data_IF_426115234856
#
_entry.id   IF_426115234856
#
_cell.length_a   1.000
_cell.length_b   1.000
_cell.length_c   1.000
_cell.angle_alpha   90.00
_cell.angle_beta   90.00
_cell.angle_gamma   90.00
#
_symmetry.space_group_name_H-M   'P 1'
#
loop_
_entity.id
_entity.type
_entity.pdbx_description
1 polymer ?
#
# COMPACT_ATOMS: atom_id res chain seq x y z
N UNK A 1 23.99 6.58 29.60
CA UNK A 1 23.48 6.03 28.58
C UNK A 1 22.05 5.96 28.65
N UNK A 2 21.35 6.75 27.41
CA UNK A 2 20.21 6.47 27.17
C UNK A 2 18.99 5.23 27.39
N UNK A 3 18.62 4.88 28.55
CA UNK A 3 17.18 4.14 28.56
C UNK A 3 16.26 3.51 27.95
N UNK A 4 16.05 4.59 26.94
CA UNK A 4 15.29 4.79 26.09
C UNK A 4 15.58 4.43 24.92
N UNK A 5 16.40 4.21 24.22
CA UNK A 5 16.84 3.36 22.75
C UNK A 5 18.21 2.99 22.81
N UNK A 6 18.44 1.66 22.51
CA UNK A 6 19.83 1.19 22.13
C UNK A 6 19.98 0.45 21.00
N UNK A 7 20.62 0.61 19.76
CA UNK A 7 20.89 0.10 18.75
C UNK A 7 21.18 -1.06 18.70
N UNK A 8 21.62 -1.68 19.60
CA UNK A 8 22.29 -3.37 19.56
C UNK A 8 21.05 -4.18 19.89
N UNK A 9 20.26 -3.47 21.05
CA UNK A 9 18.92 -4.45 21.54
C UNK A 9 17.85 -4.47 20.38
N UNK A 10 18.28 -3.08 19.70
CA UNK A 10 17.22 -3.02 18.48
C UNK A 10 17.60 -3.83 17.80
N UNK A 11 18.48 -4.45 17.26
CA UNK A 11 19.26 -5.54 16.04
C UNK A 11 18.44 -6.91 16.35
N UNK A 12 19.01 -6.70 17.61
CA UNK A 12 18.33 -8.21 18.62
C UNK A 12 16.92 -8.49 18.37
N UNK A 13 15.90 -7.45 18.40
CA UNK A 13 15.17 -7.65 18.24
C UNK A 13 14.37 -8.50 17.44
N UNK A 14 14.67 -6.94 16.21
CA UNK A 14 14.43 -7.70 15.01
C UNK A 14 14.58 -9.29 14.58
N UNK A 15 15.74 -9.56 14.71
CA UNK A 15 15.96 -10.63 14.65
C UNK A 15 15.40 -11.81 15.46
N UNK A 16 14.90 -11.57 16.73
CA UNK A 16 14.55 -12.63 16.93
C UNK A 16 12.80 -12.27 16.78
N UNK A 17 12.14 -11.18 16.56
CA UNK A 17 10.94 -11.23 15.89
C UNK A 17 11.02 -11.70 14.43
N UNK A 18 11.58 -11.68 13.28
CA UNK A 18 11.72 -12.45 12.68
C UNK A 18 11.52 -13.86 12.55
N UNK A 19 11.89 -14.97 13.52
CA UNK A 19 11.60 -15.92 13.67
C UNK A 19 9.98 -16.35 14.32
N UNK A 20 9.48 -15.63 14.61
CA UNK A 20 7.85 -15.89 14.80
C UNK A 20 7.33 -15.11 14.10
N UNK A 21 7.05 -14.28 13.05
CA UNK A 21 6.64 -13.68 12.55
C UNK A 21 7.11 -14.08 10.88
N UNK A 22 7.97 -13.99 10.96
CA UNK A 22 8.60 -14.54 9.20
C UNK A 22 7.82 -15.71 8.70
N UNK A 23 7.44 -16.75 9.20
CA UNK A 23 6.76 -17.78 8.96
C UNK A 23 5.14 -17.46 8.14
N UNK A 24 4.62 -16.42 8.88
CA UNK A 24 3.31 -15.83 8.34
C UNK A 24 3.72 -14.99 7.26
N UNK A 25 4.77 -13.93 7.33
CA UNK A 25 4.58 -13.21 6.57
C UNK A 25 5.40 -13.94 5.04
N UNK A 26 6.22 -14.96 4.89
CA UNK A 26 6.45 -15.90 4.15
C UNK A 26 5.65 -16.40 3.41
N UNK A 27 4.61 -17.14 4.25
CA UNK A 27 3.33 -17.47 3.21
C UNK A 27 2.52 -16.14 2.42
N UNK A 28 1.94 -15.22 3.29
CA UNK A 28 1.71 -14.09 2.65
C UNK A 28 2.34 -13.57 1.45
N UNK A 29 3.55 -13.42 1.45
CA UNK A 29 4.41 -13.02 0.03
C UNK A 29 4.51 -14.00 -0.89
N UNK A 30 4.64 -15.30 -0.48
CA UNK A 30 4.31 -16.84 -1.70
C UNK A 30 3.12 -16.36 -2.21
N UNK A 31 1.70 -16.54 -1.27
CA UNK A 31 0.35 -16.35 -1.75
C UNK A 31 0.30 -14.83 -2.95
N UNK A 32 0.79 -14.01 -3.09
CA UNK A 32 0.47 -12.76 -3.63
C UNK A 32 1.92 -13.07 -4.44
N UNK A 33 3.00 -13.24 -4.34
CA UNK A 33 3.50 -14.05 -5.35
C UNK A 33 3.13 -14.60 -6.35
N UNK A 34 2.02 -15.58 -6.01
CA UNK A 34 1.58 -16.92 -6.84
C UNK A 34 0.18 -15.69 -7.37
N UNK A 35 -0.09 -15.11 -6.99
CA UNK A 35 -1.39 -14.18 -7.63
C UNK A 35 -1.89 -13.70 -8.78
N UNK A 36 -0.08 -12.57 -8.45
CA UNK A 36 0.38 -11.66 -9.32
C UNK A 36 0.72 -12.73 -10.52
N UNK A 37 1.55 -13.87 -10.51
CA UNK A 37 1.99 -15.19 -11.59
C UNK A 37 0.99 -15.31 -12.23
N UNK A 38 -0.11 -15.93 -12.16
CA UNK A 38 -1.56 -16.36 -12.33
C UNK A 38 -2.12 -15.73 -12.97
N UNK A 39 -2.53 -14.25 -12.48
CA UNK A 39 -2.61 -13.16 -13.40
C UNK A 39 -2.14 -12.78 -14.86
N UNK A 40 -0.92 -12.31 -14.93
CA UNK A 40 0.17 -12.62 -15.75
C UNK A 40 -0.11 -13.92 -16.56
N UNK A 41 0.34 -14.89 -16.33
CA UNK A 41 0.53 -16.14 -16.97
C UNK A 41 -1.42 -16.23 -17.44
N UNK A 42 -3.14 -16.35 -17.00
CA UNK A 42 -3.98 -16.11 -17.83
C UNK A 42 -3.74 -14.93 -18.40
N UNK A 43 -3.59 -13.90 -18.59
CA UNK A 43 -3.47 -12.56 -19.46
C UNK A 43 -2.86 -12.76 -21.00
N UNK A 44 -1.33 -13.80 -20.48
CA UNK A 44 -0.79 -14.23 -21.80
C UNK A 44 -1.17 -15.28 -22.57
N UNK A 45 -1.52 -16.05 -22.01
CA UNK A 45 -2.13 -17.40 -22.21
C UNK A 45 -3.58 -17.45 -23.18
N UNK A 46 -4.55 -16.27 -22.37
CA UNK A 46 -5.59 -15.91 -23.45
C UNK A 46 -5.26 -15.28 -24.54
N UNK A 47 -4.61 -14.42 -24.96
CA UNK A 47 -4.22 -14.01 -25.45
C UNK A 47 -2.87 -14.12 -27.08
N UNK A 48 -2.42 -15.47 -26.50
CA UNK A 48 -1.46 -16.11 -27.38
C UNK A 48 -0.93 -15.55 -28.69
N UNK A 49 -2.79 -16.43 -29.32
CA UNK A 49 -2.48 -15.91 -31.13
C UNK A 49 -2.66 -14.82 -31.37
N UNK A 50 -3.22 -13.80 -30.92
CA UNK A 50 -3.08 -11.98 -31.11
C UNK A 50 -1.82 -11.48 -30.41
N UNK A 51 -1.32 -12.17 -29.46
CA UNK A 51 0.18 -11.48 -29.40
C UNK A 51 1.20 -11.96 -30.27
N UNK A 52 1.14 -13.29 -31.19
CA UNK A 52 1.73 -13.83 -31.67
C UNK A 52 1.65 -12.73 -33.17
N UNK A 53 0.49 -12.52 -33.43
CA UNK A 53 -0.27 -11.15 -34.87
C UNK A 53 0.18 -9.94 -34.58
N UNK A 54 0.91 -9.65 -33.21
CA UNK A 54 0.83 -7.73 -33.05
C UNK A 54 -0.46 -6.96 -32.57
N UNK A 55 -1.75 -7.73 -32.89
CA UNK A 55 -2.85 -7.00 -32.73
C UNK A 55 -3.63 -6.38 -31.43
N UNK A 56 -2.44 -7.14 -30.29
CA UNK A 56 -3.17 -6.56 -28.93
C UNK A 56 -2.32 -5.80 -28.78
N UNK A 57 -2.95 -4.32 -28.49
CA UNK A 57 -2.48 -2.87 -27.75
C UNK A 57 -2.50 -2.83 -26.16
N UNK A 58 -3.69 -3.29 -25.66
CA UNK A 58 -3.89 -3.70 -24.35
C UNK A 58 -3.61 -4.28 -23.36
N UNK A 59 -2.93 -5.09 -23.56
CA UNK A 59 -2.10 -6.42 -23.41
C UNK A 59 -2.16 -6.26 -21.72
N UNK A 60 -1.88 -4.91 -21.26
CA UNK A 60 -0.72 -4.18 -20.02
C UNK A 60 -1.27 -3.80 -19.36
N UNK A 61 -2.75 -3.43 -19.44
CA UNK A 61 -3.50 -2.27 -18.69
C UNK A 61 -3.96 -2.85 -17.43
N UNK A 62 -4.08 -4.20 -17.40
CA UNK A 62 -4.85 -5.07 -15.61
C UNK A 62 -3.08 -4.55 -14.85
N UNK A 63 -1.70 -4.03 -14.83
CA UNK A 63 -1.04 -4.12 -14.08
C UNK A 63 -1.45 -2.85 -12.92
N UNK A 64 -1.25 -1.80 -13.61
CA UNK A 64 -1.79 -0.85 -12.24
C UNK A 64 -3.06 -1.20 -11.14
N UNK A 65 -4.32 -1.78 -11.78
CA UNK A 65 -5.00 -2.02 -10.49
C UNK A 65 -4.51 -3.11 -9.75
N UNK A 66 -4.51 -4.20 -10.48
CA UNK A 66 -3.30 -5.06 -9.97
C UNK A 66 -2.24 -5.18 -8.90
N UNK A 67 -1.88 -3.72 -9.24
CA UNK A 67 -0.52 -3.40 -8.28
C UNK A 67 -0.82 -2.58 -7.28
N UNK A 68 -2.17 -1.61 -7.65
CA UNK A 68 -2.81 -0.53 -6.36
C UNK A 68 -3.55 -1.66 -5.47
N UNK A 69 -4.35 -2.57 -5.79
CA UNK A 69 -5.12 -3.29 -5.09
C UNK A 69 -4.96 -4.48 -4.33
N UNK A 70 -3.78 -5.51 -4.52
CA UNK A 70 -3.03 -5.99 -4.23
C UNK A 70 -2.11 -5.53 -3.24
N UNK A 71 -1.12 -4.75 -4.00
CA UNK A 71 -0.10 -3.81 -2.74
C UNK A 71 -0.90 -3.47 -1.35
N UNK A 72 -2.34 -2.59 -1.52
CA UNK A 72 -2.95 -2.02 -0.60
C UNK A 72 -3.12 -3.37 0.40
N UNK A 73 -3.57 -4.54 -0.27
CA UNK A 73 -4.20 -5.57 0.52
C UNK A 73 -2.88 -6.01 1.32
N UNK A 74 -1.49 -6.68 0.40
CA UNK A 74 -0.78 -6.87 1.53
C UNK A 74 -0.23 -6.30 2.82
N UNK A 75 -0.47 -5.01 2.56
CA UNK A 75 -0.04 -4.00 3.44
C UNK A 75 -1.00 -4.05 4.64
N UNK A 76 -2.42 -3.87 4.62
CA UNK A 76 -3.06 -4.17 5.90
C UNK A 76 -2.83 -5.81 6.03
N UNK A 77 -3.24 -6.79 5.50
CA UNK A 77 -2.45 -8.22 6.15
C UNK A 77 -1.67 -8.25 6.90
N UNK A 78 -0.63 -7.69 6.49
CA UNK A 78 0.53 -7.85 7.47
C UNK A 78 0.73 -7.13 8.36
N UNK A 79 0.00 -5.71 8.14
CA UNK A 79 -0.13 -4.62 9.36
C UNK A 79 -0.96 -5.76 10.49
N UNK A 80 -2.04 -5.79 10.23
CA UNK A 80 -2.89 -6.67 11.12
C UNK A 80 -2.62 -7.93 11.85
N UNK A 81 -1.55 -9.00 11.16
CA UNK A 81 -0.82 -10.13 11.79
C UNK A 81 0.30 -9.72 12.74
N UNK A 82 0.60 -8.41 12.53
CA UNK A 82 1.73 -8.40 13.17
C UNK A 82 1.24 -8.36 14.91
N UNK A 83 -0.03 -7.69 15.30
CA UNK A 83 -0.35 -7.79 16.63
C UNK A 83 -1.14 -8.72 16.81
N UNK A 84 -0.95 -9.66 16.27
CA UNK A 84 -2.45 -10.51 15.76
C UNK A 84 -1.85 -11.63 17.04
N UNK A 85 -0.80 -11.44 17.35
CA UNK A 85 -0.33 -12.54 18.86
C UNK A 85 -1.00 -11.96 20.00
N UNK A 86 -1.01 -10.20 20.03
CA UNK A 86 -1.34 -9.64 21.55
C UNK A 86 -2.38 -9.54 21.63
N UNK A 87 -3.56 -10.03 20.46
CA UNK A 87 -4.70 -10.51 21.31
C UNK A 87 -4.99 -12.29 21.97
N UNK A 88 -4.42 -12.66 21.74
CA UNK A 88 -4.04 -14.36 22.56
C UNK A 88 -3.52 -13.81 23.59
N UNK A 89 -4.22 -13.92 24.99
CA UNK A 89 -3.84 -13.92 26.48
C UNK A 89 -2.20 -14.63 26.47
N UNK A 90 -2.38 -16.19 26.31
CA UNK A 90 -1.03 -16.45 26.47
C UNK A 90 0.41 -15.94 25.36
N UNK A 91 0.44 -15.88 24.24
CA UNK A 91 1.13 -15.37 23.53
C UNK A 91 1.62 -14.00 24.21
N UNK A 92 0.42 -13.13 24.37
CA UNK A 92 0.51 -11.70 24.93
C UNK A 92 2.07 -11.44 25.58
N UNK A 93 1.37 -12.45 27.09
CA UNK A 93 2.12 -12.07 28.24
C UNK A 93 3.83 -12.86 27.61
N UNK A 94 4.12 -13.50 26.58
CA UNK A 94 5.43 -13.66 26.41
C UNK A 94 5.98 -12.31 25.20
N UNK A 95 5.32 -11.69 24.67
CA UNK A 95 5.39 -10.71 24.06
C UNK A 95 5.78 -9.65 24.74
N UNK A 96 5.36 -9.45 25.90
CA UNK A 96 4.98 -8.16 26.54
C UNK A 96 6.34 -8.41 27.65
N UNK A 97 6.90 -9.47 28.21
CA UNK A 97 7.74 -9.91 28.84
C UNK A 97 9.29 -10.04 27.99
N UNK A 98 9.18 -9.85 26.95
CA UNK A 98 10.56 -9.24 26.57
C UNK A 98 11.08 -7.69 27.28
N UNK A 99 12.24 -7.74 27.58
CA UNK A 99 12.89 -6.76 28.09
C UNK A 99 13.25 -6.03 27.22
N UNK A 100 12.75 -4.92 26.40
CA UNK A 100 13.09 -4.14 25.52
C UNK A 100 11.68 -2.61 25.62
N UNK A 101 12.56 -1.63 25.29
CA UNK A 101 11.65 -0.26 25.71
C UNK A 101 10.67 -0.40 24.78
N UNK A 102 9.54 0.51 25.47
CA UNK A 102 8.34 0.78 24.47
C UNK A 102 8.67 1.12 23.46
N UNK A 103 9.48 2.10 23.01
CA UNK A 103 9.76 2.72 22.13
C UNK A 103 10.91 1.89 20.75
N UNK A 104 11.55 1.42 21.02
CA UNK A 104 12.05 -0.05 20.38
C UNK A 104 11.03 -1.05 19.72
N UNK A 105 10.47 -1.47 21.01
CA UNK A 105 9.10 -2.37 20.24
C UNK A 105 8.17 -1.97 19.59
N UNK A 106 7.55 -0.45 18.97
CA UNK A 106 7.04 -0.05 18.72
C UNK A 106 7.65 0.35 17.14
N UNK A 107 8.57 0.57 17.41
CA UNK A 107 10.07 0.68 16.43
C UNK A 107 10.29 -0.52 15.30
N UNK A 108 10.23 -1.35 15.63
CA UNK A 108 10.45 -2.52 15.34
C UNK A 108 8.85 -3.55 14.46
N UNK A 109 7.76 -2.73 14.99
CA UNK A 109 6.88 -3.04 14.46
C UNK A 109 6.83 -2.07 13.55
N UNK A 110 6.66 -1.06 13.22
CA UNK A 110 6.84 -0.49 11.60
C UNK A 110 7.82 -0.36 10.64
N UNK A 111 9.11 -0.76 11.41
CA UNK A 111 9.89 -1.25 10.31
C UNK A 111 9.63 -2.70 9.61
N UNK A 112 9.24 -3.65 9.88
CA UNK A 112 8.42 -5.09 9.64
C UNK A 112 7.14 -4.31 8.79
N UNK A 113 6.44 -3.66 9.46
CA UNK A 113 4.83 -3.55 8.42
C UNK A 113 4.45 -2.54 7.37
N UNK A 114 6.25 -1.41 7.68
CA UNK A 114 6.01 -0.76 6.69
C UNK A 114 6.92 -0.90 5.11
N UNK A 115 8.49 -0.66 6.24
CA UNK A 115 9.18 -0.92 5.14
C UNK A 115 9.89 -2.19 4.64
N UNK A 116 9.62 -3.37 5.47
CA UNK A 116 9.82 -4.47 4.69
C UNK A 116 8.42 -5.05 3.92
N UNK A 117 7.48 -4.66 4.43
CA UNK A 117 6.40 -4.90 3.19
C UNK A 117 6.07 -4.37 1.77
N UNK A 118 6.49 -2.88 2.11
CA UNK A 118 6.45 -2.55 1.52
C UNK A 118 7.57 -2.77 0.41
N UNK A 119 8.97 -2.72 0.60
CA UNK A 119 9.85 -3.17 -0.29
C UNK A 119 9.85 -4.09 -0.43
N UNK A 120 9.43 -5.71 -0.05
CA UNK A 120 9.55 -6.85 -0.23
C UNK A 120 8.28 -6.72 -1.42
N UNK A 121 7.03 -6.39 -1.19
CA UNK A 121 6.04 -6.61 -2.43
C UNK A 121 6.42 -5.65 -3.62
N UNK A 122 7.04 -4.29 -3.41
CA UNK A 122 7.47 -3.83 -5.31
C UNK A 122 9.08 -4.73 -5.44
N UNK A 123 9.83 -5.62 -4.81
CA UNK A 123 10.72 -6.37 -4.97
C UNK A 123 9.90 -7.40 -6.03
N UNK A 124 9.01 -8.38 -5.19
CA UNK A 124 8.05 -9.18 -5.94
C UNK A 124 7.52 -8.76 -7.11
N UNK A 125 6.96 -7.67 -7.34
CA UNK A 125 6.02 -7.35 -8.53
C UNK A 125 6.77 -7.40 -9.27
N UNK A 126 7.65 -6.10 -9.43
CA UNK A 126 9.02 -5.58 -10.37
C UNK A 126 9.74 -6.69 -11.09
N UNK A 127 10.05 -8.31 -10.15
CA UNK A 127 10.72 -9.57 -10.87
C UNK A 127 9.88 -9.82 -11.64
N UNK A 128 8.59 -9.93 -10.98
CA UNK A 128 7.58 -10.65 -12.06
C UNK A 128 7.28 -10.29 -13.09
N UNK A 129 7.02 -8.88 -13.10
CA UNK A 129 6.73 -8.02 -14.22
C UNK A 129 8.08 -7.91 -15.11
N UNK A 130 8.87 -7.92 -15.04
CA UNK A 130 10.42 -8.10 -15.75
C UNK A 130 10.58 -9.19 -16.69
N UNK A 131 10.42 -10.04 -15.68
CA UNK A 131 10.22 -12.01 -15.85
C UNK A 131 9.46 -12.35 -17.02
N UNK A 132 8.07 -11.45 -17.15
CA UNK A 132 6.69 -11.57 -18.15
C UNK A 132 6.99 -10.50 -19.65
N UNK A 133 7.68 -9.77 -19.20
CA UNK A 133 7.96 -8.31 -19.99
C UNK A 133 8.88 -8.71 -20.60
N UNK A 134 10.31 -9.28 -20.48
CA UNK A 134 11.24 -9.70 -21.17
C UNK A 134 10.71 -11.05 -22.04
N UNK A 135 9.91 -11.84 -21.46
CA UNK A 135 9.56 -13.08 -22.29
C UNK A 135 8.79 -12.45 -23.19
N UNK A 136 7.82 -11.70 -23.38
CA UNK A 136 7.15 -10.83 -24.58
C UNK A 136 7.91 -10.47 -25.08
N UNK A 137 8.91 -9.36 -25.33
CA UNK A 137 9.83 -9.00 -26.05
C UNK A 137 10.37 -9.85 -26.49
N UNK A 138 10.54 -11.21 -26.29
CA UNK A 138 11.77 -12.26 -26.68
C UNK A 138 10.56 -12.36 -28.45
N UNK A 139 8.92 -12.53 -28.33
CA UNK A 139 8.14 -12.93 -29.16
C UNK A 139 7.95 -11.55 -30.09
N UNK A 140 8.09 -10.33 -29.70
CA UNK A 140 8.21 -9.54 -30.82
C UNK A 140 8.21 -7.95 -30.01
N UNK A 141 8.12 -6.86 -31.03
CA UNK A 141 8.54 -5.64 -30.08
C UNK A 141 6.98 -4.72 -30.79
N UNK A 142 5.94 -4.32 -30.18
CA UNK A 142 5.40 -3.51 -30.48
C UNK A 142 5.41 -1.92 -30.07
N UNK A 143 6.28 -0.90 -31.56
CA UNK A 143 6.49 0.46 -30.94
C UNK A 143 5.27 0.86 -32.08
N UNK A 144 4.22 1.72 -31.07
CA UNK A 144 3.28 2.59 -31.49
C UNK A 144 3.83 4.00 -32.03
N UNK A 145 3.69 4.74 -33.12
CA UNK A 145 4.27 5.99 -33.03
C UNK A 145 2.80 6.87 -33.61
N UNK A 146 2.33 7.56 -32.00
CA UNK A 146 1.19 8.34 -31.41
C UNK A 146 2.14 9.62 -32.09
N UNK A 147 0.59 10.54 -32.83
CA UNK A 147 1.36 11.98 -33.13
C UNK A 147 0.59 12.80 -31.96
N UNK A 148 1.49 13.65 -31.21
CA UNK A 148 0.65 14.43 -30.18
C UNK A 148 -0.07 15.27 -31.03
N UNK A 149 -1.21 16.46 -29.92
CA UNK A 149 -1.46 17.39 -30.22
C UNK A 149 -0.81 18.61 -30.66
N UNK A 150 0.70 18.60 -30.58
CA UNK A 150 1.98 19.35 -31.09
C UNK A 150 2.72 19.35 -32.25
N UNK A 151 1.97 18.16 -32.90
CA UNK A 151 2.64 17.43 -34.02
C UNK A 151 4.15 16.97 -34.35
N UNK A 152 4.70 16.48 -33.18
CA UNK A 152 5.44 15.52 -32.66
C UNK A 152 4.84 13.98 -32.88
N UNK A 153 5.96 13.14 -32.96
CA UNK A 153 5.89 12.04 -33.36
C UNK A 153 6.36 10.97 -31.49
N UNK A 154 5.71 11.12 -30.99
CA UNK A 154 6.42 10.02 -30.04
C UNK A 154 5.95 8.85 -30.33
N UNK A 155 6.73 8.15 -30.38
CA UNK A 155 6.84 6.52 -30.29
C UNK A 155 6.73 5.73 -28.55
N UNK A 156 5.79 5.12 -28.75
CA UNK A 156 4.85 4.69 -27.04
C UNK A 156 5.49 3.23 -28.11
N UNK A 157 5.86 2.67 -26.47
CA UNK A 157 6.67 1.68 -26.45
C UNK A 157 5.28 0.59 -25.54
N UNK A 158 4.58 0.01 -26.12
CA UNK A 158 3.32 -1.13 -25.49
C UNK A 158 3.67 -1.89 -24.63
N UNK A 159 4.83 -2.27 -24.98
CA UNK A 159 5.61 -2.80 -24.03
C UNK A 159 6.77 -2.83 -23.04
N UNK A 160 6.44 -1.58 -22.97
CA UNK A 160 6.90 -0.75 -21.67
C UNK A 160 7.45 -2.00 -20.55
N UNK A 161 7.94 -1.19 -19.88
CA UNK A 161 8.74 -2.27 -18.29
C UNK A 161 7.55 -1.41 -17.37
N UNK A 162 7.08 -1.81 -16.06
CA UNK A 162 6.43 -0.93 -15.14
C UNK A 162 7.41 0.36 -14.32
N UNK A 163 8.57 0.01 -14.46
CA UNK A 163 9.37 1.04 -14.13
C UNK A 163 9.05 2.14 -14.97
N UNK A 164 9.25 2.14 -16.14
CA UNK A 164 9.09 3.30 -17.25
C UNK A 164 7.79 3.97 -17.80
N UNK A 165 6.63 3.45 -17.24
CA UNK A 165 5.79 3.87 -17.29
C UNK A 165 5.55 4.91 -17.04
N UNK A 166 5.00 6.10 -17.33
CA UNK A 166 4.64 7.29 -17.21
C UNK A 166 3.17 7.41 -16.38
N UNK A 167 3.12 7.62 -15.13
CA UNK A 167 1.48 7.66 -15.00
C UNK A 167 1.39 9.62 -13.75
N UNK A 168 0.34 9.55 -14.41
CA UNK A 168 -0.41 10.66 -14.61
C UNK A 168 0.42 11.73 -13.07
N UNK A 169 0.92 12.87 -13.11
CA UNK A 169 1.10 13.54 -12.19
C UNK A 169 0.60 13.01 -10.58
N UNK A 170 -0.94 13.47 -11.14
CA UNK A 170 -1.84 13.12 -9.43
C UNK A 170 -1.57 11.49 -9.32
N UNK A 171 -1.37 10.52 -9.62
CA UNK A 171 -0.91 9.67 -8.51
C UNK A 171 0.60 9.34 -7.94
N UNK A 172 1.37 10.11 -8.22
CA UNK A 172 2.02 10.24 -6.92
C UNK A 172 2.02 10.86 -5.93
N UNK A 173 0.98 11.59 -5.58
CA UNK A 173 -0.11 12.20 -4.52
C UNK A 173 -0.43 11.04 -3.81
N UNK A 174 -0.84 10.07 -4.11
CA UNK A 174 -1.54 9.21 -3.55
C UNK A 174 -0.78 8.16 -2.71
N UNK A 175 0.81 7.87 -2.91
CA UNK A 175 1.53 7.30 -2.28
C UNK A 175 1.57 7.39 -0.97
N UNK A 176 0.87 8.12 -0.06
CA UNK A 176 0.46 8.27 1.83
C UNK A 176 -0.55 7.16 1.84
N UNK A 177 -1.62 6.20 0.87
CA UNK A 177 -2.42 5.88 0.63
C UNK A 177 -2.00 4.27 1.89
N UNK A 178 -1.14 3.47 1.40
CA UNK A 178 -0.52 2.44 2.33
C UNK A 178 0.02 2.57 3.22
N UNK A 179 0.74 3.82 3.56
CA UNK A 179 0.84 4.38 4.80
C UNK A 179 -0.21 4.50 5.91
N UNK A 180 -1.47 5.13 5.65
CA UNK A 180 -2.15 5.39 6.31
C UNK A 180 -3.02 3.89 6.78
N UNK A 181 -3.18 3.24 5.95
CA UNK A 181 -3.99 2.06 6.19
C UNK A 181 -3.08 1.21 6.74
N UNK A 182 -1.65 1.36 6.87
CA UNK A 182 -0.95 0.49 7.40
C UNK A 182 -0.95 1.01 8.98
N UNK A 183 -1.17 2.06 9.36
CA UNK A 183 -1.31 2.69 10.59
C UNK A 183 -2.49 2.32 11.34
N UNK A 184 -3.63 2.32 10.28
CA UNK A 184 -5.07 2.10 10.65
C UNK A 184 -5.40 0.36 11.09
N UNK A 185 -4.73 -0.14 10.29
CA UNK A 185 -4.63 -1.95 10.38
C UNK A 185 -3.51 -1.89 11.46
N UNK A 186 -2.82 -1.67 11.94
CA UNK A 186 -1.63 -1.36 13.25
C UNK A 186 -2.51 -1.16 14.48
N UNK A 187 -3.02 -0.42 14.58
CA UNK A 187 -3.88 0.49 15.41
C UNK A 187 -5.21 -0.55 15.83
N UNK A 188 -5.74 -1.26 14.79
CA UNK A 188 -6.78 -2.11 14.53
C UNK A 188 -6.22 -3.15 15.36
N UNK A 189 -5.06 -3.50 15.36
CA UNK A 189 -4.62 -5.11 15.21
C UNK A 189 -3.70 -5.17 17.29
N UNK A 190 -3.91 -3.79 17.46
CA UNK A 190 -4.08 -3.39 19.14
C UNK A 190 -4.84 -3.81 19.82
N UNK A 191 -5.61 -2.74 18.93
CA UNK A 191 -7.33 -2.91 19.87
C UNK A 191 -8.26 -3.87 19.98
N UNK A 192 -8.27 -4.51 18.74
CA UNK A 192 -9.14 -5.93 18.82
C UNK A 192 -8.37 -7.20 19.80
N UNK A 193 -9.12 -8.16 20.06
CA UNK A 193 -8.65 -9.49 21.02
C UNK A 193 -9.02 -10.71 19.92
N UNK A 194 -10.44 -10.54 19.03
CA UNK A 194 -10.56 -11.20 18.06
C UNK A 194 -11.33 -11.11 17.08
N UNK A 195 -10.79 -11.40 15.55
CA UNK A 195 -11.05 -10.62 14.15
C UNK A 195 -10.65 -9.81 14.19
N UNK A 196 -9.20 -9.66 14.24
CA UNK A 196 -8.50 -8.22 14.31
C UNK A 196 -8.81 -7.78 12.89
N UNK A 197 -8.26 -8.36 12.40
CA UNK A 197 -8.66 -7.77 10.44
C UNK A 197 -10.10 -7.33 9.94
N UNK A 198 -11.02 -8.47 10.07
CA UNK A 198 -12.06 -8.49 9.86
C UNK A 198 -13.10 -7.39 10.45
N UNK A 199 -12.56 -6.67 11.92
CA UNK A 199 -13.13 -5.61 12.41
C UNK A 199 -13.32 -4.61 11.87
N UNK A 200 -11.22 -4.29 11.67
CA UNK A 200 -10.79 -2.90 11.13
C UNK A 200 -11.36 -2.90 9.95
N UNK A 201 -11.13 -4.00 9.06
CA UNK A 201 -12.20 -3.45 7.97
C UNK A 201 -13.16 -3.12 7.77
N UNK A 202 -14.59 -3.86 8.38
CA UNK A 202 -15.42 -3.18 8.40
C UNK A 202 -16.05 -1.87 9.31
N UNK A 203 -15.41 -1.61 10.37
CA UNK A 203 -15.42 -0.16 10.67
C UNK A 203 -14.41 0.92 9.97
N UNK A 204 -13.77 0.78 9.20
CA UNK A 204 -12.81 1.65 7.81
C UNK A 204 -14.01 1.22 7.18
N UNK A 205 -14.54 0.76 6.64
CA UNK A 205 -15.58 0.59 5.77
C UNK A 205 -17.11 1.64 5.71
N UNK A 206 -17.44 1.45 6.95
CA UNK A 206 -18.72 2.01 7.78
C UNK A 206 -18.21 3.89 7.98
N UNK A 207 -17.06 3.90 8.04
CA UNK A 207 -16.02 5.15 8.32
C UNK A 207 -16.19 5.85 7.17
N UNK A 208 -15.57 5.06 6.24
CA UNK A 208 -15.33 5.97 4.86
C UNK A 208 -17.00 6.24 3.89
N UNK A 209 -18.10 5.29 4.39
CA UNK A 209 -19.28 5.73 3.81
C UNK A 209 -19.62 6.76 4.27
N UNK A 210 -19.95 6.66 5.44
CA UNK A 210 -20.61 7.82 6.57
C UNK A 210 -19.89 9.22 6.48
N UNK A 211 -18.54 8.60 6.48
CA UNK A 211 -17.56 10.22 6.12
C UNK A 211 -18.19 10.65 4.51
N UNK A 212 -17.90 10.20 3.73
CA UNK A 212 -18.37 10.34 1.83
C UNK A 212 -19.77 10.94 2.23
N UNK A 213 -21.05 9.93 2.67
CA UNK A 213 -22.30 10.59 2.84
C UNK A 213 -22.29 12.17 3.63
N UNK A 214 -21.85 12.20 4.90
CA UNK A 214 -21.88 13.77 5.46
C UNK A 214 -20.93 14.53 4.76
N UNK A 215 -20.08 14.30 4.02
CA UNK A 215 -18.94 15.41 2.89
C UNK A 215 -19.80 15.90 2.20
N UNK A 216 -20.33 15.02 1.11
CA UNK A 216 -21.24 15.00 0.20
C UNK A 216 -22.42 16.09 0.61
N UNK A 217 -23.14 15.43 1.14
CA UNK A 217 -24.35 16.34 2.13
C UNK A 217 -23.63 17.78 2.54
N UNK A 218 -22.95 17.64 3.63
CA UNK A 218 -22.19 18.73 4.07
C UNK A 218 -22.00 20.17 2.40
N UNK A 219 -21.27 19.64 1.85
CA UNK A 219 -20.65 20.20 0.34
C UNK A 219 -21.62 21.08 -0.32
N UNK A 220 -23.03 19.91 -0.48
CA UNK A 220 -23.71 20.51 -1.29
C UNK A 220 -24.75 21.64 -1.05
N UNK A 221 -25.10 21.32 0.37
CA UNK A 221 -25.76 21.69 1.41
C UNK A 221 -24.97 23.66 1.59
N UNK A 222 -23.27 23.20 1.62
CA UNK A 222 -23.19 24.92 1.61
C UNK A 222 -22.67 25.15 0.80
N UNK A 223 -22.08 24.66 -0.48
CA UNK A 223 -22.19 25.02 -2.14
C UNK A 223 -23.38 25.36 -2.89
N UNK A 224 -24.30 24.52 -2.83
CA UNK A 224 -25.44 24.87 -3.61
C UNK A 224 -25.51 26.80 -4.22
N UNK A 225 -25.49 27.35 -5.07
CA UNK A 225 -26.13 28.67 -5.48
C UNK A 225 -25.09 29.44 -4.86
N UNK A 226 -23.86 29.33 -4.69
CA UNK A 226 -23.04 30.32 -3.53
C UNK A 226 -21.44 30.12 -3.99
N UNK A 227 -20.83 29.83 -4.93
CA UNK A 227 -19.56 29.29 -5.76
C UNK A 227 -19.57 29.51 -7.04
N UNK A 228 -19.01 30.53 -7.49
CA UNK A 228 -18.90 30.85 -8.74
C UNK A 228 -17.32 30.24 -8.93
N UNK A 229 -17.40 29.38 -10.31
CA UNK A 229 -16.21 28.90 -10.96
C UNK A 229 -15.08 30.19 -11.00
N UNK A 230 -14.44 30.40 -10.15
CA UNK A 230 -13.10 31.33 -10.96
C UNK A 230 -12.10 30.40 -11.62
N UNK A 231 -12.15 30.44 -13.13
CA UNK A 231 -10.74 30.16 -13.49
C UNK A 231 -9.61 30.88 -13.26
N UNK A 232 -8.75 30.55 -13.19
CA UNK A 232 -7.07 30.14 -12.44
C UNK A 232 -6.67 30.94 -11.29
N UNK A 233 -7.43 30.16 -9.95
CA UNK A 233 -6.71 30.60 -8.37
C UNK A 233 -5.86 29.24 -8.11
N UNK A 234 -5.56 29.64 -6.93
CA UNK A 234 -4.82 28.59 -6.75
C UNK A 234 -5.63 26.88 -5.86
N UNK A 235 -7.03 27.17 -5.79
CA UNK A 235 -7.65 26.14 -5.75
C UNK A 235 -8.16 25.75 -7.42
N UNK A 236 -8.12 26.00 -7.74
CA UNK A 236 -8.71 25.47 -9.15
C UNK A 236 -7.54 25.02 -10.11
N UNK A 237 -6.00 24.51 -9.51
CA UNK A 237 -5.65 23.36 -9.82
C UNK A 237 -5.51 22.39 -9.16
N UNK A 238 -5.75 21.22 -9.69
CA UNK A 238 -5.85 20.09 -9.13
C UNK A 238 -4.80 19.38 -8.63
N UNK A 239 -3.76 20.14 -9.20
CA UNK A 239 -2.47 19.18 -8.04
C UNK A 239 -1.92 19.53 -7.06
N UNK A 240 -2.74 20.63 -6.92
CA UNK A 240 -2.15 21.67 -5.69
C UNK A 240 -3.80 21.12 -4.39
N UNK A 241 -4.89 20.71 -5.20
CA UNK A 241 -5.69 20.03 -3.67
C UNK A 241 -5.30 18.51 -3.88
N UNK A 242 -4.58 17.98 -4.64
CA UNK A 242 -3.69 16.80 -4.48
C UNK A 242 -3.01 16.50 -3.46
N UNK A 243 -2.17 17.53 -3.31
CA UNK A 243 -0.71 18.09 -2.43
C UNK A 243 -1.34 18.21 -1.25
N UNK A 244 -2.22 18.64 -1.06
CA UNK A 244 -2.70 19.07 0.57
C UNK A 244 -3.64 17.38 0.99
N UNK A 245 -4.59 17.01 -0.17
CA UNK A 245 -4.78 15.68 0.53
C UNK A 245 -3.79 14.73 1.07
N UNK A 246 -2.56 14.79 -0.12
CA UNK A 246 -1.39 14.17 0.34
C UNK A 246 -0.80 14.05 2.02
N UNK A 247 -0.55 15.81 1.90
CA UNK A 247 0.05 16.43 3.55
C UNK A 247 -1.24 15.89 4.59
N UNK A 248 -2.87 16.47 4.44
CA UNK A 248 -3.55 15.97 5.45
C UNK A 248 -3.11 14.55 5.85
N UNK A 249 -3.45 13.33 4.88
CA UNK A 249 -3.16 11.81 4.71
C UNK A 249 -2.02 11.33 6.10
N UNK A 250 -0.95 11.75 5.41
CA UNK A 250 0.47 11.81 5.94
C UNK A 250 0.51 12.26 7.35
N UNK A 251 0.39 13.18 7.56
CA UNK A 251 -0.17 14.00 9.18
C UNK A 251 -1.74 12.99 10.14
N UNK A 252 -2.54 12.18 9.21
CA UNK A 252 -3.35 11.28 10.04
C UNK A 252 -2.58 10.34 9.91
N UNK A 253 -1.65 10.00 9.15
CA UNK A 253 -0.65 8.13 9.62
C UNK A 253 0.02 8.08 10.89
N UNK A 254 0.85 10.21 11.09
CA UNK A 254 1.50 10.14 11.99
C UNK A 254 0.47 9.99 13.32
N UNK A 255 -0.59 10.85 13.08
CA UNK A 255 -1.12 10.94 14.37
C UNK A 255 -2.18 9.45 14.89
N UNK A 256 -2.39 8.54 13.92
CA UNK A 256 -3.04 7.28 14.20
C UNK A 256 -1.30 6.54 15.06
N UNK A 257 -0.73 6.66 14.19
CA UNK A 257 1.10 6.11 14.95
C UNK A 257 1.39 5.85 16.12
N UNK A 258 0.93 7.37 16.30
CA UNK A 258 1.02 7.88 17.92
C UNK A 258 -0.05 7.09 18.75
N UNK A 259 -1.47 7.51 18.32
CA UNK A 259 -2.38 6.53 19.31
C UNK A 259 -2.51 5.10 19.41
N UNK A 260 -1.49 4.17 18.81
CA UNK A 260 -1.19 2.75 18.45
C UNK A 260 -0.09 2.92 19.64
N UNK A 261 0.84 3.89 19.40
CA UNK A 261 1.94 3.77 20.27
C UNK A 261 1.23 3.91 22.07
N UNK A 262 0.27 4.68 22.48
CA UNK A 262 -0.18 5.41 23.47
C UNK A 262 -0.92 3.72 24.16
N UNK A 263 -1.61 3.06 23.05
CA UNK A 263 -2.24 1.74 23.36
C UNK A 263 -1.56 0.71 23.58
N UNK A 264 -0.60 0.68 22.66
CA UNK A 264 0.36 0.27 23.07
C UNK A 264 1.07 0.06 24.73
N UNK A 265 1.08 1.03 25.09
CA UNK A 265 1.51 1.41 26.56
C UNK A 265 0.50 0.72 27.34
N UNK A 266 -0.85 1.09 27.75
CA UNK A 266 -1.71 1.04 27.97
C UNK A 266 -2.19 -0.51 28.84
N UNK A 267 -1.83 -1.54 27.44
CA UNK A 267 -1.78 -2.80 27.52
C UNK A 267 -0.58 -3.79 28.72
N UNK A 268 0.33 -2.88 28.80
CA UNK A 268 1.21 -3.34 29.14
C UNK A 268 1.43 -2.89 30.78
N UNK A 269 0.37 -2.39 30.93
CA UNK A 269 1.00 -1.83 32.55
C UNK A 269 -1.03 -2.46 33.40
#
# INVERSE_FOLDING_TARGET
MSNLFNATRFFGLIRRQWIGFGRIYLMSIGIIAGVIFGFYAVNLGSNYDDIKKNIVYSLLNFRAPLFCILGLFFVTVISSSYFADLGKKTRAIFELMIPASQLEKFLVSLFYTVVVSIGSYLLVFYLIDLAFVSYLRSVGSVVVNEVQPSGETVSVDLWQYFFKVQYPEPAYYFCFVPILLNAIFLLGGIVYQNYQYVKTAIFLVLYCVVWMCLFVYLMKTQTQDTVGTMDNNYWSDSNHIFALIGAVGVLLAIMIWAVAFLRLKEKEI
#
